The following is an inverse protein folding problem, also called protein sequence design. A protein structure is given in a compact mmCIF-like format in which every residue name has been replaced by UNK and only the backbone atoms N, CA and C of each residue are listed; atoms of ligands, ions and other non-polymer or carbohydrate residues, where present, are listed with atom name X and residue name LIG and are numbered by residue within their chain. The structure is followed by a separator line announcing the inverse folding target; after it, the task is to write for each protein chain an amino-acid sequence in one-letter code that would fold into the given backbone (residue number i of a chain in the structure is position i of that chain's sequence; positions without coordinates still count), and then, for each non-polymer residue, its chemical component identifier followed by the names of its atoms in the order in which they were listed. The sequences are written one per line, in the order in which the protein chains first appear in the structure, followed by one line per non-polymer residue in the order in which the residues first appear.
data_IF_204797096396
#
_entry.id   IF_204797096396
#
_cell.length_a   1.000
_cell.length_b   1.000
_cell.length_c   1.000
_cell.angle_alpha   90.00
_cell.angle_beta   90.00
_cell.angle_gamma   90.00
#
_symmetry.space_group_name_H-M   'P 1'
#
loop_
_entity.id
_entity.type
_entity.pdbx_description
1 polymer ?
#
# COMPACT_ATOMS: atom_id res chain seq x y z
N UNK A 1 -2.66 18.67 12.01
CA UNK A 1 -2.02 18.37 13.13
C UNK A 1 -0.64 18.52 12.47
N UNK A 2 -0.40 20.19 13.17
CA UNK A 2 1.32 20.92 13.17
C UNK A 2 2.34 19.57 13.69
N UNK A 3 3.15 19.30 12.74
CA UNK A 3 4.26 18.21 13.11
C UNK A 3 4.73 19.53 14.06
N UNK A 4 4.87 19.46 15.24
CA UNK A 4 5.73 20.01 16.17
C UNK A 4 7.15 19.42 16.21
N UNK A 5 8.62 19.75 15.59
CA UNK A 5 9.59 19.54 15.70
C UNK A 5 10.56 19.49 17.11
N UNK A 6 10.37 18.48 17.46
CA UNK A 6 11.40 18.81 18.88
C UNK A 6 12.27 19.51 19.10
N UNK A 7 12.43 20.65 19.73
CA UNK A 7 13.14 21.60 20.04
C UNK A 7 14.65 20.97 20.59
N UNK A 8 14.95 20.47 19.47
CA UNK A 8 16.30 19.22 19.93
C UNK A 8 17.59 20.63 19.76
N UNK A 9 18.13 20.50 20.76
CA UNK A 9 19.65 21.07 20.76
C UNK A 9 20.64 20.49 20.41
N UNK A 10 20.47 19.63 19.14
CA UNK A 10 20.93 18.85 18.18
C UNK A 10 20.56 18.25 17.52
N UNK A 11 20.80 18.14 15.70
CA UNK A 11 20.68 17.40 15.05
C UNK A 11 20.50 16.38 14.98
N UNK A 12 19.68 15.55 15.16
CA UNK A 12 19.22 13.95 15.08
C UNK A 12 20.32 13.32 14.24
N UNK A 13 21.10 12.14 15.22
CA UNK A 13 21.91 11.27 14.68
C UNK A 13 21.25 10.43 13.90
N UNK A 14 21.86 10.25 12.62
CA UNK A 14 21.09 9.20 11.37
C UNK A 14 22.07 7.31 11.92
N UNK A 15 21.14 6.99 12.40
CA UNK A 15 21.98 5.84 12.64
C UNK A 15 22.80 4.98 11.51
N UNK A 16 23.29 4.02 11.51
CA UNK A 16 24.27 3.54 10.48
C UNK A 16 23.31 2.07 10.67
N UNK A 17 23.14 1.71 9.33
CA UNK A 17 22.17 0.61 9.31
C UNK A 17 23.49 -0.86 9.15
N UNK A 18 23.75 -1.66 10.26
CA UNK A 18 23.88 -2.86 10.46
C UNK A 18 23.62 -3.61 9.16
N UNK A 19 22.46 -3.81 8.81
CA UNK A 19 21.62 -4.71 7.79
C UNK A 19 20.95 -4.25 7.28
N UNK A 20 21.77 -3.95 5.51
CA UNK A 20 20.28 -3.27 4.59
C UNK A 20 18.97 -4.23 4.82
N UNK A 21 18.37 -3.19 5.71
CA UNK A 21 16.45 -4.07 4.86
C UNK A 21 15.91 -3.23 3.85
N UNK A 22 16.64 -4.06 2.87
CA UNK A 22 15.70 -3.41 1.87
C UNK A 22 15.19 -4.30 1.33
N UNK A 23 13.26 -2.88 0.68
CA UNK A 23 12.08 -3.62 0.46
C UNK A 23 12.77 -3.80 -1.15
N UNK A 24 12.76 -4.67 -1.48
CA UNK A 24 12.96 -5.24 -2.68
C UNK A 24 11.64 -4.61 -3.58
N UNK A 25 11.59 -5.02 -4.86
CA UNK A 25 10.93 -4.72 -5.92
C UNK A 25 8.97 -5.46 -5.41
N UNK A 26 8.33 -4.66 -5.30
CA UNK A 26 6.87 -5.26 -5.23
C UNK A 26 6.47 -6.21 -6.36
N UNK A 27 6.24 -7.11 -6.39
CA UNK A 27 5.76 -8.33 -6.99
C UNK A 27 4.20 -8.49 -6.80
N UNK A 28 3.46 -8.45 -5.94
CA UNK A 28 1.82 -8.67 -5.91
C UNK A 28 1.28 -7.42 -5.03
N UNK A 29 0.47 -7.42 -4.62
CA UNK A 29 -0.40 -6.96 -4.09
C UNK A 29 -1.69 -7.69 -3.30
N UNK A 30 -1.91 -7.79 -1.89
CA UNK A 30 -3.11 -8.37 -1.69
C UNK A 30 -4.14 -6.90 -1.28
N UNK A 31 -5.75 -6.86 -1.45
CA UNK A 31 -6.40 -6.47 -1.08
C UNK A 31 -6.99 -6.40 0.03
N UNK A 32 -7.54 -6.15 0.46
CA UNK A 32 -8.22 -6.54 1.96
C UNK A 32 -9.23 -5.07 2.10
N UNK A 33 -10.83 -5.38 2.53
CA UNK A 33 -11.26 -4.33 3.47
C UNK A 33 -10.60 -3.46 4.49
N UNK A 34 -10.57 -2.20 4.74
CA UNK A 34 -10.00 -1.52 6.11
C UNK A 34 -10.91 -2.13 7.45
N UNK A 35 -12.21 -2.06 7.08
CA UNK A 35 -12.86 -2.10 7.99
C UNK A 35 -14.29 -3.21 7.67
N UNK A 36 -14.10 -4.33 8.90
CA UNK A 36 -15.52 -5.38 8.89
C UNK A 36 -16.75 -4.75 8.72
N UNK A 37 -17.94 -6.13 8.71
CA UNK A 37 -18.95 -5.50 8.68
C UNK A 37 -19.40 -4.76 10.03
N UNK A 38 -18.89 -5.53 11.41
CA UNK A 38 -19.24 -5.19 12.42
C UNK A 38 -18.27 -3.82 12.70
N UNK A 39 -17.53 -3.01 12.22
CA UNK A 39 -17.06 -1.52 12.00
C UNK A 39 -15.65 -1.64 12.70
N UNK A 40 -14.68 -2.84 13.14
CA UNK A 40 -13.86 -3.22 13.56
C UNK A 40 -12.67 -3.50 12.18
N UNK A 41 -11.60 -3.18 12.85
CA UNK A 41 -10.73 -3.00 11.98
C UNK A 41 -10.22 -3.93 11.24
N UNK A 42 -9.76 -4.64 10.08
CA UNK A 42 -9.71 -5.42 9.50
C UNK A 42 -7.91 -5.87 9.65
N UNK A 43 -7.27 -6.83 10.47
CA UNK A 43 -5.58 -6.87 10.67
C UNK A 43 -5.76 -8.16 10.73
N UNK A 44 -4.17 -8.92 10.20
CA UNK A 44 -3.89 -9.62 10.68
C UNK A 44 -3.09 -10.15 11.59
N UNK A 45 -3.04 -11.20 12.51
CA UNK A 45 -2.88 -11.06 14.23
C UNK A 45 -2.18 -12.54 13.73
N UNK A 46 -0.91 -12.52 14.15
CA UNK A 46 0.47 -13.13 14.26
C UNK A 46 0.19 -14.22 15.62
N UNK A 47 -0.76 -13.49 16.61
CA UNK A 47 -1.12 -14.33 18.15
C UNK A 47 -2.18 -14.90 18.11
N UNK A 48 -3.39 -14.98 17.07
CA UNK A 48 -4.48 -15.72 17.22
C UNK A 48 -3.96 -17.07 17.10
N UNK A 49 -4.86 -17.66 17.76
CA UNK A 49 -4.82 -19.47 18.20
C UNK A 49 -5.73 -19.94 16.79
N UNK A 50 -4.85 -20.48 16.01
CA UNK A 50 -3.61 -20.88 16.54
C UNK A 50 -2.44 -19.84 15.83
N UNK A 51 -1.60 -19.66 16.29
CA UNK A 51 -0.54 -18.88 15.73
C UNK A 51 -0.78 -18.86 14.34
N UNK A 52 -0.11 -17.74 13.77
CA UNK A 52 0.06 -17.70 12.40
C UNK A 52 1.20 -16.79 12.41
N UNK A 53 1.92 -16.90 10.92
CA UNK A 53 2.80 -16.33 10.80
C UNK A 53 2.83 -15.34 9.47
N UNK A 54 3.08 -14.02 9.55
CA UNK A 54 2.96 -13.42 8.32
C UNK A 54 3.41 -13.66 7.24
N UNK A 55 4.78 -14.20 7.69
CA UNK A 55 5.18 -14.78 5.91
C UNK A 55 4.70 -16.14 5.49
N UNK A 56 3.82 -16.99 6.04
CA UNK A 56 3.79 -18.62 5.69
C UNK A 56 2.40 -18.66 5.31
N UNK A 57 2.14 -18.94 3.76
CA UNK A 57 1.22 -18.68 2.78
C UNK A 57 0.01 -19.61 3.14
N UNK A 58 0.63 -20.45 4.59
CA UNK A 58 -0.72 -21.26 4.91
C UNK A 58 -1.59 -20.33 5.94
N UNK A 59 -1.15 -19.17 6.60
CA UNK A 59 -1.58 -18.15 7.55
C UNK A 59 -2.28 -17.32 6.62
N UNK A 60 -2.58 -17.29 5.00
CA UNK A 60 -3.56 -16.62 4.73
C UNK A 60 -4.82 -17.33 4.19
N UNK A 61 -4.16 -18.59 3.71
CA UNK A 61 -5.87 -19.22 3.00
C UNK A 61 -6.54 -18.55 3.54
N UNK A 62 -6.97 -18.86 4.73
CA UNK A 62 -8.35 -18.89 5.53
C UNK A 62 -9.01 -17.34 5.21
N UNK A 63 -8.13 -16.41 4.83
CA UNK A 63 -8.21 -14.90 4.25
C UNK A 63 -8.92 -15.02 2.69
N UNK A 64 -8.09 -15.61 2.29
CA UNK A 64 -8.38 -15.95 0.75
C UNK A 64 -9.70 -16.31 0.78
N UNK A 65 -9.74 -17.38 1.04
CA UNK A 65 -11.26 -18.16 1.38
C UNK A 65 -12.64 -17.60 1.95
N UNK A 66 -12.27 -16.78 2.46
CA UNK A 66 -13.27 -16.17 3.44
C UNK A 66 -13.86 -15.59 1.64
N UNK A 67 -15.55 -15.93 2.67
CA UNK A 67 -16.72 -15.05 2.34
C UNK A 67 -17.60 -14.45 2.72
N UNK A 68 -16.77 -13.23 3.64
CA UNK A 68 -17.07 -12.08 3.90
C UNK A 68 -15.99 -11.00 4.29
N UNK A 69 -16.38 -10.23 4.87
CA UNK A 69 -15.47 -8.76 4.85
C UNK A 69 -13.96 -9.16 5.17
N UNK A 70 -13.46 -10.49 5.74
CA UNK A 70 -11.97 -10.23 5.90
C UNK A 70 -11.51 -10.55 4.79
N UNK A 71 -12.09 -10.99 3.52
CA UNK A 71 -11.57 -11.48 2.57
C UNK A 71 -10.31 -10.84 1.99
N UNK A 72 -9.20 -11.97 1.52
CA UNK A 72 -8.45 -10.69 1.09
C UNK A 72 -8.05 -11.59 -0.60
N UNK A 73 -8.14 -10.51 -1.07
CA UNK A 73 -8.25 -10.75 -3.10
C UNK A 73 -6.63 -10.52 -3.41
N UNK A 74 -5.77 -11.22 -4.23
CA UNK A 74 -4.63 -11.27 -4.13
C UNK A 74 -4.18 -10.73 -6.00
N UNK A 75 -3.36 -9.81 -6.01
CA UNK A 75 -3.25 -9.89 -7.56
C UNK A 75 -2.47 -10.84 -7.97
N UNK A 76 -2.67 -10.94 -9.26
CA UNK A 76 -1.55 -11.48 -10.23
C UNK A 76 -0.34 -10.77 -10.36
N UNK A 77 0.83 -11.13 -10.73
CA UNK A 77 2.37 -10.54 -10.45
C UNK A 77 1.97 -9.60 -11.42
N UNK A 78 2.74 -8.11 -10.80
CA UNK A 78 2.85 -6.49 -11.04
C UNK A 78 4.47 -6.88 -11.66
N UNK A 79 4.32 -6.21 -12.99
CA UNK A 79 5.51 -5.97 -13.95
C UNK A 79 6.36 -4.57 -13.76
N UNK A 80 6.56 -3.80 -13.96
CA UNK A 80 7.91 -3.00 -13.52
C UNK A 80 7.21 -2.06 -12.78
N UNK A 81 6.47 -2.14 -11.62
CA UNK A 81 6.34 -1.32 -10.71
C UNK A 81 7.32 -0.07 -10.22
N UNK A 82 6.68 1.02 -10.39
CA UNK A 82 6.86 2.11 -9.95
C UNK A 82 6.14 2.90 -8.70
N UNK A 83 7.16 3.57 -7.81
CA UNK A 83 6.62 4.24 -7.12
C UNK A 83 7.23 5.34 -6.94
N UNK A 84 6.65 6.73 -6.86
CA UNK A 84 7.37 7.97 -6.77
C UNK A 84 6.99 8.67 -5.41
N UNK A 85 7.51 9.00 -4.42
CA UNK A 85 7.47 9.48 -3.37
C UNK A 85 6.40 11.10 -3.96
N UNK A 86 5.85 11.05 -3.10
CA UNK A 86 4.76 12.59 -3.01
C UNK A 86 5.70 13.93 -3.07
N UNK A 87 5.58 14.64 -4.15
CA UNK A 87 6.18 16.00 -4.08
C UNK A 87 4.99 16.69 -2.78
N UNK A 88 6.23 17.44 -1.80
CA UNK A 88 5.57 18.35 -1.06
C UNK A 88 4.59 18.91 -1.83
N UNK A 89 3.65 19.94 -0.97
CA UNK A 89 2.22 20.15 -1.47
C UNK A 89 2.82 21.74 -0.28
N UNK A 90 3.19 22.42 -1.22
CA UNK A 90 3.28 24.13 -0.63
C UNK A 90 2.26 25.00 -1.10
N UNK A 91 2.33 26.41 0.02
CA UNK A 91 1.44 27.07 0.06
C UNK A 91 2.06 28.45 0.09
N UNK A 92 1.65 29.52 -1.00
CA UNK A 92 2.34 30.88 -0.77
C UNK A 92 3.31 31.05 -1.70
N UNK A 93 4.07 32.09 -1.45
CA UNK A 93 5.46 32.29 -2.23
C UNK A 93 4.91 33.75 -3.05
N UNK A 94 6.18 34.46 -2.93
CA UNK A 94 6.12 35.46 -3.96
C UNK A 94 5.15 36.80 -2.95
N UNK A 95 4.11 37.18 -2.72
CA UNK A 95 3.47 38.25 -2.08
C UNK A 95 2.43 37.78 -1.04
N UNK A 96 2.15 36.21 -1.31
CA UNK A 96 0.61 35.42 -0.68
C UNK A 96 1.64 34.91 0.53
N UNK A 97 2.56 35.49 1.15
CA UNK A 97 3.49 35.32 2.49
C UNK A 97 4.16 36.06 2.69
N UNK A 98 4.01 36.24 4.22
CA UNK A 98 5.23 37.04 4.86
C UNK A 98 6.70 36.81 4.71
N UNK A 99 7.53 37.56 3.70
CA UNK A 99 8.82 37.25 3.20
C UNK A 99 9.23 36.57 1.99
N UNK A 100 7.78 36.09 1.22
CA UNK A 100 7.99 35.28 0.32
C UNK A 100 8.36 33.92 0.51
N UNK A 101 8.33 33.46 1.46
CA UNK A 101 8.61 32.03 1.71
C UNK A 101 7.59 30.97 1.27
N UNK A 102 7.72 29.89 0.32
CA UNK A 102 6.62 29.11 0.84
C UNK A 102 6.42 28.19 2.03
N UNK A 103 5.31 28.33 2.05
CA UNK A 103 4.96 27.17 3.33
C UNK A 103 4.84 25.62 3.13
N UNK A 104 4.86 24.52 3.56
CA UNK A 104 4.94 23.52 3.28
C UNK A 104 3.80 22.66 4.01
N UNK A 105 2.21 22.76 3.42
CA UNK A 105 0.73 22.39 3.85
C UNK A 105 0.81 21.00 3.93
N UNK A 106 1.78 19.98 3.40
CA UNK A 106 1.27 19.04 3.66
C UNK A 106 2.30 18.08 1.87
N UNK A 107 1.89 16.70 2.03
CA UNK A 107 2.70 16.16 0.74
C UNK A 107 1.53 15.22 -0.21
N UNK A 108 1.87 15.34 -1.39
CA UNK A 108 1.08 14.45 -2.38
C UNK A 108 1.05 13.11 -2.37
N UNK A 109 -0.18 12.67 -2.49
CA UNK A 109 -0.34 11.16 -2.62
C UNK A 109 0.87 10.32 -3.26
N UNK A 110 1.36 9.37 -2.89
CA UNK A 110 2.18 8.40 -3.38
C UNK A 110 1.67 7.51 -4.91
N UNK A 111 2.12 7.80 -5.69
CA UNK A 111 1.31 7.26 -6.90
C UNK A 111 2.11 5.40 -6.79
N UNK A 112 1.38 4.88 -7.08
CA UNK A 112 1.36 3.11 -7.03
C UNK A 112 1.32 2.62 -8.37
N UNK A 113 2.10 2.74 -9.50
CA UNK A 113 1.94 2.60 -10.85
C UNK A 113 2.19 0.68 -11.22
N UNK A 114 1.76 -0.11 -11.98
CA UNK A 114 2.20 -1.19 -12.11
C UNK A 114 1.48 -2.05 -13.56
N UNK A 115 2.29 -2.85 -14.15
CA UNK A 115 1.82 -3.16 -15.51
C UNK A 115 1.20 -4.55 -15.13
N UNK A 116 0.06 -5.28 -15.15
CA UNK A 116 -0.38 -6.93 -15.14
C UNK A 116 -0.62 -7.42 -16.94
N UNK A 117 0.15 -8.18 -16.94
CA UNK A 117 0.43 -8.90 -18.51
C UNK A 117 -0.20 -9.94 -19.17
N UNK A 118 -1.01 -10.28 -20.01
CA UNK A 118 -1.60 -11.65 -20.17
C UNK A 118 -3.09 -11.75 -19.20
N UNK A 119 -3.69 -10.69 -18.67
CA UNK A 119 -4.45 -10.62 -17.66
C UNK A 119 -6.00 -11.89 -18.50
N UNK A 120 -6.50 -12.82 -17.92
CA UNK A 120 -7.85 -12.60 -18.64
C UNK A 120 -8.84 -11.86 -18.37
N UNK A 121 -10.19 -12.00 -18.92
CA UNK A 121 -11.15 -10.82 -18.68
C UNK A 121 -12.11 -10.65 -17.44
N UNK A 122 -11.95 -12.23 -16.89
CA UNK A 122 -12.51 -12.37 -15.39
C UNK A 122 -11.50 -11.51 -14.39
N UNK A 123 -10.35 -11.79 -14.66
CA UNK A 123 -9.26 -10.94 -13.73
C UNK A 123 -9.23 -9.31 -14.12
N UNK A 124 -9.55 -8.77 -14.95
CA UNK A 124 -9.84 -7.43 -15.60
C UNK A 124 -11.08 -7.08 -14.63
N UNK A 125 -12.50 -7.73 -14.58
CA UNK A 125 -13.73 -7.58 -13.85
C UNK A 125 -13.39 -7.65 -12.34
N UNK A 126 -13.05 -8.46 -11.67
CA UNK A 126 -12.56 -8.48 -10.44
C UNK A 126 -11.94 -7.45 -10.03
N UNK A 127 -10.41 -6.72 -11.07
CA UNK A 127 -9.50 -5.70 -10.22
C UNK A 127 -10.30 -4.46 -10.67
N UNK A 128 -11.58 -4.17 -11.45
CA UNK A 128 -12.55 -3.00 -11.38
C UNK A 128 -13.58 -3.11 -10.55
N UNK A 129 -13.70 -4.43 -10.16
CA UNK A 129 -14.87 -4.36 -8.92
C UNK A 129 -14.10 -3.60 -7.20
N UNK A 130 -12.91 -4.37 -7.06
CA UNK A 130 -12.37 -3.78 -6.28
C UNK A 130 -11.70 -1.91 -6.76
N UNK A 131 -11.68 -1.67 -7.87
CA UNK A 131 -11.93 -0.49 -7.55
C UNK A 131 -13.17 0.80 -7.03
N UNK A 132 -14.19 -0.07 -7.35
CA UNK A 132 -15.52 0.85 -6.52
C UNK A 132 -15.41 0.50 -5.71
N UNK A 133 -15.01 -0.19 -4.87
CA UNK A 133 -14.60 -0.43 -3.15
C UNK A 133 -13.56 0.70 -2.64
N UNK A 134 -12.09 0.72 -3.34
CA UNK A 134 -11.42 2.05 -2.91
C UNK A 134 -12.24 3.32 -2.97
N UNK A 135 -13.06 3.45 -4.19
CA UNK A 135 -14.14 5.00 -3.92
C UNK A 135 -14.83 5.17 -2.75
N UNK A 136 -15.07 4.02 -1.64
CA UNK A 136 -15.46 3.79 -0.84
C UNK A 136 -14.44 4.43 0.70
N UNK A 137 -13.49 4.75 0.24
CA UNK A 137 -12.47 4.80 1.41
C UNK A 137 -11.79 3.10 2.35
N UNK A 138 -12.16 2.58 1.80
CA UNK A 138 -12.61 1.02 2.71
C UNK A 138 -11.72 0.12 1.77
N UNK A 139 -10.77 0.38 1.27
CA UNK A 139 -9.55 -0.45 0.01
C UNK A 139 -8.43 0.04 0.97
N UNK A 140 -7.76 -1.35 1.57
CA UNK A 140 -6.36 -1.25 2.15
C UNK A 140 -5.34 -2.26 1.28
N UNK A 141 -3.98 -2.51 1.56
CA UNK A 141 -3.02 -3.31 0.58
C UNK A 141 -2.57 -3.84 1.03
N UNK A 142 -1.68 -4.63 1.37
CA UNK A 142 -0.59 -5.63 1.61
C UNK A 142 0.13 -5.47 0.40
N UNK A 143 1.53 -5.18 0.39
CA UNK A 143 2.80 -5.37 -0.79
C UNK A 143 3.48 -6.64 -0.31
N UNK A 144 3.88 -7.63 -1.26
CA UNK A 144 4.47 -8.19 -1.55
C UNK A 144 5.85 -8.07 -2.36
N UNK A 145 7.03 -8.23 -1.61
CA UNK A 145 8.39 -7.72 -2.61
C UNK A 145 8.47 -9.45 -2.26
N UNK A 146 9.95 -8.92 -4.45
CA UNK A 146 10.69 -10.45 -4.67
C UNK A 146 11.28 -10.80 -3.68
N UNK A 147 11.55 -10.62 -2.49
CA UNK A 147 12.48 -11.35 -1.24
C UNK A 147 11.43 -12.09 -0.34
N UNK A 148 10.21 -11.16 -0.33
CA UNK A 148 9.43 -11.99 0.24
C UNK A 148 8.90 -11.35 1.62
N UNK A 149 9.38 -10.15 1.58
CA UNK A 149 9.15 -8.90 2.64
C UNK A 149 7.81 -8.73 2.77
N UNK A 150 7.09 -8.73 3.20
CA UNK A 150 5.36 -8.10 3.20
C UNK A 150 5.52 -6.51 4.48
N UNK A 151 5.01 -5.59 2.75
CA UNK A 151 4.72 -4.77 3.69
C UNK A 151 3.00 -4.02 4.45
N UNK A 152 2.75 -3.77 5.17
CA UNK A 152 2.01 -3.53 6.13
C UNK A 152 2.26 -2.53 7.62
N UNK A 153 0.72 -2.25 7.77
CA UNK A 153 1.28 -1.06 9.34
C UNK A 153 0.88 -2.04 9.99
N UNK A 154 2.09 -2.22 10.89
CA UNK A 154 1.84 -2.81 12.60
C UNK A 154 1.45 -1.63 13.07
N UNK A 155 0.72 -2.36 13.78
CA UNK A 155 0.23 -1.68 15.33
C UNK A 155 0.86 -1.68 16.50
N UNK A 156 1.16 0.10 16.42
CA UNK A 156 1.75 0.34 17.81
C UNK A 156 1.50 -0.06 19.25
N UNK A 157 0.32 -0.36 19.62
CA UNK A 157 -0.06 -0.75 20.94
C UNK A 157 0.24 -2.59 20.75
N UNK A 158 -0.19 -3.19 19.93
CA UNK A 158 -0.36 -4.60 19.67
C UNK A 158 0.87 -4.88 18.72
N UNK A 159 1.56 -5.17 19.12
CA UNK A 159 2.73 -5.74 18.09
C UNK A 159 2.71 -7.32 17.26
N UNK A 160 1.77 -7.56 17.45
CA UNK A 160 1.44 -8.75 16.73
C UNK A 160 0.24 -8.96 15.99
N UNK A 161 -0.52 -7.29 15.52
CA UNK A 161 -1.01 -6.99 14.45
C UNK A 161 -1.06 -6.44 13.23
N UNK A 162 -1.03 -6.49 12.12
CA UNK A 162 -0.56 -6.32 10.84
C UNK A 162 -1.93 -5.77 10.50
N UNK A 163 -2.13 -4.49 10.09
CA UNK A 163 -2.83 -3.59 9.38
C UNK A 163 -2.60 -3.40 7.48
N UNK A 164 -3.71 -3.56 6.85
CA UNK A 164 -3.71 -3.32 5.33
C UNK A 164 -3.15 -1.98 5.08
N UNK A 165 -1.98 -1.15 4.21
CA UNK A 165 -1.58 0.29 4.32
C UNK A 165 -3.70 0.61 3.24
N UNK A 166 -3.64 1.85 3.84
CA UNK A 166 -5.03 2.37 3.33
C UNK A 166 -4.77 2.82 2.27
N UNK A 167 -5.44 2.67 0.98
CA UNK A 167 -5.14 3.32 -0.39
C UNK A 167 -6.64 4.24 -0.59
N UNK A 168 -6.34 5.49 -1.10
CA UNK A 168 -7.31 6.14 -1.69
C UNK A 168 -7.67 6.04 -2.77
N UNK A 169 -6.89 5.68 -4.07
CA UNK A 169 -7.67 5.14 -5.41
C UNK A 169 -6.91 3.93 -5.66
N UNK A 170 -7.60 3.26 -6.39
CA UNK A 170 -7.33 2.40 -7.27
C UNK A 170 -8.05 2.54 -8.38
N UNK A 171 -7.11 2.79 -9.95
CA UNK A 171 -7.65 3.11 -10.84
C UNK A 171 -6.77 1.74 -11.89
N UNK A 172 -7.75 1.15 -12.58
CA UNK A 172 -7.49 -0.01 -13.59
C UNK A 172 -7.94 0.33 -15.04
N UNK A 173 -6.35 0.55 -15.47
CA UNK A 173 -6.51 0.61 -17.03
C UNK A 173 -7.16 -0.06 -17.98
N UNK A 174 -7.55 0.44 -18.78
CA UNK A 174 -7.90 -0.51 -20.26
C UNK A 174 -6.84 -1.09 -20.96
N UNK A 175 -7.03 -2.62 -21.01
CA UNK A 175 -6.34 -3.37 -21.99
C UNK A 175 -6.08 -2.81 -23.35
N UNK A 176 -4.73 -2.33 -23.25
CA UNK A 176 -4.49 -2.13 -24.39
C UNK A 176 -4.35 -3.60 -25.02
N UNK A 177 -4.57 -3.18 -26.51
CA UNK A 177 -4.33 -3.97 -27.29
C UNK A 177 -2.98 -4.18 -27.69
N UNK A 178 -1.73 -4.83 -27.63
CA UNK A 178 -0.73 -4.34 -27.92
C UNK A 178 -0.34 -4.48 -29.42
N UNK A 179 0.36 -3.50 -29.97
CA UNK A 179 0.36 -2.84 -31.54
C UNK A 179 0.79 -4.36 -31.78
N UNK A 180 0.80 -4.76 -33.21
CA UNK A 180 1.13 -5.66 -34.14
C UNK A 180 3.01 -6.31 -34.14
N UNK A 181 3.41 -5.64 -33.12
CA UNK A 181 5.08 -5.49 -33.09
C UNK A 181 5.05 -7.25 -32.99
N UNK A 182 5.45 -8.21 -33.56
CA UNK A 182 6.33 -9.30 -33.57
C UNK A 182 7.13 -9.35 -32.63
N UNK A 183 6.96 -10.44 -31.59
CA UNK A 183 7.92 -10.46 -30.35
C UNK A 183 9.37 -11.39 -31.57
N UNK A 184 10.64 -10.49 -31.16
CA UNK A 184 12.00 -10.96 -31.74
C UNK A 184 11.84 -12.31 -30.61
#
# INVERSE_FOLDING_TARGET
MICECPAATAIPTIPVANCVESFGQIQKVAFQRLVKDDRTKNAFDSAADPKKDIKALASWTGFISAKDSTKIAISPYIQAPTAEGGAPRTYGGGNDTLGGVEEIIGREVTPFTGVIRKSPQNIIKALKELQCESWADNLGVFLFDENGAIGAIKDTAVATKFYPIPIRALFIGDKTLGGLEAPD
#
